data_IF_735695582148
#
_entry.id   IF_735695582148
#
_cell.length_a   1.000
_cell.length_b   1.000
_cell.length_c   1.000
_cell.angle_alpha   90.00
_cell.angle_beta   90.00
_cell.angle_gamma   90.00
#
_symmetry.space_group_name_H-M   'P 1'
#
loop_
_entity.id
_entity.type
_entity.pdbx_description
1 polymer ?
#
# COMPACT_ATOMS: atom_id res chain seq x y z
N UNK A 1 -0.34 19.24 21.07
CA UNK A 1 0.37 18.47 21.03
C UNK A 1 1.58 18.32 20.02
N UNK A 2 2.73 17.28 20.55
CA UNK A 2 3.08 17.08 18.91
C UNK A 2 3.07 15.65 18.98
N UNK A 3 2.95 15.39 17.84
CA UNK A 3 2.48 13.48 17.64
C UNK A 3 4.01 13.26 17.82
N UNK A 4 3.67 11.33 18.46
CA UNK A 4 5.18 11.02 18.66
C UNK A 4 5.58 10.52 17.68
N UNK A 5 6.52 9.97 17.39
CA UNK A 5 7.60 9.76 16.22
C UNK A 5 6.48 8.65 15.89
N UNK A 6 6.77 7.66 17.06
CA UNK A 6 6.09 6.35 16.29
C UNK A 6 4.31 6.57 15.89
N UNK A 7 3.91 7.56 16.54
CA UNK A 7 2.57 7.79 15.75
C UNK A 7 2.56 8.38 14.26
N UNK A 8 4.14 9.06 14.12
CA UNK A 8 4.39 9.46 12.90
C UNK A 8 4.85 8.47 11.74
N UNK A 9 5.46 7.57 12.52
CA UNK A 9 5.58 6.48 11.11
C UNK A 9 4.20 5.75 10.89
N UNK A 10 2.88 5.35 12.36
CA UNK A 10 2.10 4.77 12.07
C UNK A 10 0.98 5.55 10.95
N UNK A 11 1.40 6.61 10.30
CA UNK A 11 0.42 7.46 9.91
C UNK A 11 0.80 7.54 8.28
N UNK A 12 2.49 7.34 8.34
CA UNK A 12 2.89 7.88 7.17
C UNK A 12 2.77 6.33 6.98
N UNK A 13 3.12 5.14 7.05
CA UNK A 13 2.99 3.68 6.27
C UNK A 13 1.62 3.59 6.42
N UNK A 14 0.56 3.78 6.92
CA UNK A 14 -0.90 4.02 6.65
C UNK A 14 -1.73 4.82 5.31
N UNK A 15 -0.36 5.81 5.58
CA UNK A 15 -1.15 6.90 4.09
C UNK A 15 -0.18 6.37 2.88
N UNK A 16 0.95 5.54 2.66
CA UNK A 16 1.31 4.69 1.78
C UNK A 16 0.93 3.44 1.41
N UNK A 17 0.14 3.48 2.37
CA UNK A 17 -0.78 1.88 1.80
C UNK A 17 -2.21 2.38 0.69
N UNK A 18 -2.69 3.11 1.47
CA UNK A 18 -3.63 4.34 0.71
C UNK A 18 -3.32 4.37 -0.42
N UNK A 19 -2.42 4.80 -0.80
CA UNK A 19 -1.99 5.42 -1.98
C UNK A 19 -1.23 4.59 -3.02
N UNK A 20 -1.03 3.29 -2.41
CA UNK A 20 -0.51 2.13 -3.49
C UNK A 20 -1.91 1.71 -3.84
N UNK A 21 -2.47 1.40 -2.62
CA UNK A 21 -4.20 1.20 -3.28
C UNK A 21 -4.59 2.19 -4.55
N UNK A 22 -4.32 3.15 -4.03
CA UNK A 22 -4.99 4.05 -5.45
C UNK A 22 -4.03 3.84 -7.05
N UNK A 23 -2.99 3.63 -6.59
CA UNK A 23 -1.91 3.08 -8.01
C UNK A 23 -2.21 1.84 -7.94
N UNK A 24 -2.38 0.69 -7.39
CA UNK A 24 -3.58 -0.40 -8.02
C UNK A 24 -4.08 -0.31 -8.72
N UNK A 25 -5.31 0.80 -8.30
CA UNK A 25 -6.57 0.73 -9.10
C UNK A 25 -6.43 1.39 -10.54
N UNK A 26 -5.12 2.33 -10.34
CA UNK A 26 -5.34 2.89 -11.70
C UNK A 26 -4.64 1.95 -12.62
N UNK A 27 -3.21 1.55 -12.27
CA UNK A 27 -3.01 0.10 -13.15
C UNK A 27 -4.02 -0.87 -13.78
N UNK A 28 -4.83 -1.04 -13.12
CA UNK A 28 -5.73 -2.30 -13.26
C UNK A 28 -6.82 -1.80 -14.39
N UNK A 29 -7.20 -0.20 -14.21
CA UNK A 29 -8.29 0.26 -14.99
C UNK A 29 -7.16 0.44 -16.40
N UNK A 30 -5.60 0.67 -16.58
CA UNK A 30 -5.18 0.57 -17.89
C UNK A 30 -4.76 -0.47 -18.07
N UNK A 31 -4.98 -1.89 -17.67
CA UNK A 31 -5.38 -2.72 -18.20
C UNK A 31 -6.65 -3.04 -19.12
N UNK A 32 -7.37 -2.54 -18.63
CA UNK A 32 -8.74 -2.78 -19.50
C UNK A 32 -8.80 -2.16 -20.47
N UNK A 33 -7.45 -1.45 -20.75
CA UNK A 33 -7.32 -1.34 -22.71
C UNK A 33 -6.25 -1.58 -23.18
N UNK A 34 -5.70 -2.80 -22.38
CA UNK A 34 -5.18 -3.46 -22.80
C UNK A 34 -4.37 -3.95 -24.39
N UNK A 35 -5.60 -4.06 -25.60
CA UNK A 35 -5.41 -4.25 -26.74
C UNK A 35 -4.91 -2.95 -27.40
N UNK A 36 -4.71 -1.72 -26.92
CA UNK A 36 -4.23 -0.84 -27.60
C UNK A 36 -2.72 -0.53 -27.56
N UNK A 37 -2.16 -1.64 -26.90
CA UNK A 37 -0.87 -1.95 -26.37
C UNK A 37 -0.12 -2.84 -27.55
N UNK A 38 1.08 -2.81 -27.38
CA UNK A 38 1.90 -3.74 -27.86
C UNK A 38 2.17 -5.50 -26.85
N UNK A 39 2.58 -6.56 -27.68
CA UNK A 39 2.48 -7.80 -26.18
C UNK A 39 3.45 -7.16 -24.77
N UNK A 40 4.77 -6.79 -25.58
CA UNK A 40 5.68 -6.45 -24.94
C UNK A 40 4.87 -5.57 -23.38
N UNK A 41 4.25 -4.56 -23.87
CA UNK A 41 3.71 -3.50 -22.79
C UNK A 41 2.59 -4.49 -22.06
N UNK A 42 1.68 -4.96 -22.84
CA UNK A 42 0.53 -5.74 -21.95
C UNK A 42 1.88 -7.08 -21.15
N UNK A 43 2.34 -7.56 -21.07
CA UNK A 43 3.31 -8.21 -20.13
C UNK A 43 3.74 -7.17 -19.32
N UNK A 44 4.09 -6.22 -19.79
CA UNK A 44 5.13 -5.39 -18.31
C UNK A 44 4.40 -4.63 -17.28
N UNK A 45 2.86 -4.35 -18.04
CA UNK A 45 2.19 -4.12 -17.38
C UNK A 45 1.75 -5.22 -16.40
N UNK A 46 1.18 -6.13 -16.32
CA UNK A 46 0.66 -7.31 -15.72
C UNK A 46 1.65 -7.46 -15.03
N UNK A 47 3.12 -7.30 -14.76
CA UNK A 47 4.06 -7.38 -14.30
C UNK A 47 4.04 -6.38 -12.83
N UNK A 48 3.80 -5.39 -13.57
CA UNK A 48 3.73 -4.08 -12.69
C UNK A 48 2.64 -4.21 -11.59
N UNK A 49 1.39 -4.94 -12.27
CA UNK A 49 0.16 -5.10 -11.02
C UNK A 49 0.50 -6.04 -10.40
N UNK A 50 1.26 -7.19 -10.66
CA UNK A 50 1.29 -8.22 -9.80
C UNK A 50 2.25 -7.60 -8.48
N UNK A 51 3.15 -6.94 -9.01
CA UNK A 51 4.40 -6.85 -8.04
C UNK A 51 3.40 -5.69 -6.84
N UNK A 52 2.54 -4.57 -7.20
CA UNK A 52 2.05 -3.54 -6.97
C UNK A 52 0.97 -4.57 -6.09
N UNK A 53 0.26 -5.22 -6.41
CA UNK A 53 -0.79 -6.00 -5.37
C UNK A 53 -0.24 -6.57 -4.08
N UNK A 54 0.85 -7.23 -4.42
CA UNK A 54 1.81 -7.74 -3.24
C UNK A 54 2.31 -6.67 -2.36
N UNK A 55 2.79 -5.12 -2.99
CA UNK A 55 3.18 -4.29 -2.03
C UNK A 55 2.37 -3.87 -1.50
N UNK A 56 1.25 -3.72 -2.06
CA UNK A 56 0.19 -2.85 -1.14
C UNK A 56 -0.53 -3.30 -0.17
N UNK A 57 -0.45 -5.21 -0.03
CA UNK A 57 -0.92 -6.17 1.08
C UNK A 57 -0.05 -6.18 1.76
N UNK A 58 1.45 -5.88 1.18
CA UNK A 58 2.48 -5.83 2.39
C UNK A 58 2.60 -4.74 3.21
N UNK A 59 2.14 -3.60 2.56
CA UNK A 59 1.98 -2.45 3.07
C UNK A 59 0.74 -2.29 4.58
N UNK A 60 -0.43 -2.89 3.61
CA UNK A 60 -1.55 -2.88 4.80
C UNK A 60 -1.13 -3.40 6.00
N UNK A 61 -0.59 -4.90 5.82
CA UNK A 61 -0.07 -5.61 6.91
C UNK A 61 0.85 -4.89 7.53
N UNK A 62 1.75 -4.24 6.93
CA UNK A 62 2.41 -3.32 8.43
C UNK A 62 2.12 -2.26 8.84
N UNK A 63 0.97 -1.72 8.39
CA UNK A 63 0.15 -0.53 8.93
C UNK A 63 -0.59 -1.43 10.36
N UNK A 64 -1.30 -2.14 10.02
CA UNK A 64 -2.06 -3.06 11.12
C UNK A 64 -1.15 -3.72 11.86
N UNK A 65 -0.17 -4.32 11.77
CA UNK A 65 0.59 -4.71 12.42
C UNK A 65 1.17 -3.50 13.60
N UNK A 66 2.08 -2.49 13.23
CA UNK A 66 2.36 -1.17 13.89
C UNK A 66 1.08 -0.68 14.66
N UNK A 67 0.09 -0.88 14.03
CA UNK A 67 -0.69 -0.12 14.81
C UNK A 67 -1.06 -0.78 15.97
N UNK A 68 -1.65 -2.13 15.94
CA UNK A 68 -1.79 -3.39 17.04
C UNK A 68 -0.38 -3.02 17.91
N UNK A 69 0.86 -3.11 17.72
CA UNK A 69 1.82 -3.15 18.60
C UNK A 69 2.40 -1.72 19.54
N UNK A 70 1.86 -0.72 18.42
CA UNK A 70 2.20 0.28 18.87
C UNK A 70 0.57 1.39 19.82
N UNK A 71 -0.29 1.56 19.26
CA UNK A 71 -1.01 2.19 19.82
C UNK A 71 -2.25 1.10 20.19
N UNK A 72 -2.40 0.23 20.48
CA UNK A 72 -3.41 -0.49 21.08
C UNK A 72 -2.48 -0.93 22.69
N UNK A 73 -1.56 -1.77 21.92
CA UNK A 73 -0.41 -2.53 22.48
C UNK A 73 0.09 -1.36 24.14
N UNK A 74 0.40 -0.02 23.53
CA UNK A 74 1.20 0.62 24.00
C UNK A 74 0.15 1.59 24.89
N UNK A 75 -1.19 1.89 24.81
CA UNK A 75 -2.53 2.08 25.61
C UNK A 75 -2.73 1.40 26.95
N UNK A 76 -2.54 0.13 26.42
CA UNK A 76 -2.37 -0.88 27.95
C UNK A 76 -1.26 -1.40 28.85
N UNK A 77 0.10 -0.87 27.85
CA UNK A 77 1.44 -1.16 28.88
C UNK A 77 1.48 0.17 29.74
N UNK A 78 0.53 1.56 29.63
CA UNK A 78 0.39 2.35 30.92
C UNK A 78 -0.04 2.22 32.18
#
# INVERSE_FOLDING_TARGET
MTESKIERVIREVSFAAQCAEMTLQSVKAASYDSDLLSFPEVQELSEINYRLDYLTEDLRNLAEKLKVAHMTGGGNGS
#
